data_IF_399800177156
#
_entry.id   IF_399800177156
#
_cell.length_a   1.000
_cell.length_b   1.000
_cell.length_c   1.000
_cell.angle_alpha   90.00
_cell.angle_beta   90.00
_cell.angle_gamma   90.00
#
_symmetry.space_group_name_H-M   'P 1'
#
loop_
_entity.id
_entity.type
_entity.pdbx_description
1 polymer ?
#
# COMPACT_ATOMS: atom_id res chain seq x y z
N UNK A 1 3.44 13.24 -81.77
CA UNK A 1 4.26 12.29 -80.86
C UNK A 1 4.75 13.10 -79.34
N UNK A 2 4.58 13.05 -78.11
CA UNK A 2 4.53 12.31 -76.79
C UNK A 2 4.64 13.89 -76.32
N UNK A 3 2.78 13.69 -75.37
CA UNK A 3 2.47 14.18 -74.60
C UNK A 3 2.05 13.53 -73.42
N UNK A 4 2.73 12.48 -73.54
CA UNK A 4 2.28 11.44 -72.49
C UNK A 4 3.64 10.74 -71.27
N UNK A 5 4.55 11.54 -71.53
CA UNK A 5 5.76 11.53 -70.37
C UNK A 5 5.54 12.45 -69.05
N UNK A 6 4.77 13.42 -68.82
CA UNK A 6 5.18 14.28 -67.30
C UNK A 6 4.18 14.17 -66.51
N UNK A 7 3.31 13.31 -66.80
CA UNK A 7 1.91 12.98 -65.76
C UNK A 7 2.63 11.87 -64.88
N UNK A 8 3.76 10.86 -64.87
CA UNK A 8 3.70 9.66 -63.96
C UNK A 8 4.93 10.36 -62.11
N UNK A 9 5.66 11.28 -62.39
CA UNK A 9 6.69 11.59 -61.42
C UNK A 9 5.93 12.71 -60.40
N UNK A 10 4.51 12.75 -60.20
CA UNK A 10 3.80 13.92 -59.52
C UNK A 10 3.59 13.23 -58.60
N UNK A 11 3.24 11.58 -58.50
CA UNK A 11 2.74 10.93 -57.63
C UNK A 11 3.08 10.10 -56.26
N UNK A 12 4.80 10.15 -56.87
CA UNK A 12 5.67 9.46 -55.68
C UNK A 12 6.39 10.03 -54.73
N UNK A 13 6.07 11.72 -54.50
CA UNK A 13 6.68 12.68 -53.53
C UNK A 13 5.24 12.82 -52.28
N UNK A 14 3.88 12.22 -52.47
CA UNK A 14 3.13 12.29 -51.48
C UNK A 14 2.89 11.38 -50.10
N UNK A 15 4.00 10.39 -50.22
CA UNK A 15 3.91 8.92 -49.44
C UNK A 15 4.85 9.06 -48.32
N UNK A 16 5.93 10.13 -48.07
CA UNK A 16 6.97 9.93 -47.37
C UNK A 16 6.67 11.23 -46.47
N UNK A 17 5.65 11.63 -46.34
CA UNK A 17 5.46 12.17 -44.86
C UNK A 17 4.56 11.15 -43.73
N UNK A 18 5.31 9.90 -44.02
CA UNK A 18 4.42 9.33 -42.36
C UNK A 18 5.46 9.76 -41.53
N UNK A 19 4.67 10.49 -41.17
CA UNK A 19 5.49 11.41 -39.44
C UNK A 19 6.34 10.12 -38.53
N UNK A 20 7.94 10.44 -38.55
CA UNK A 20 8.44 10.56 -36.96
C UNK A 20 7.64 10.95 -36.51
N UNK A 21 6.56 10.52 -35.87
CA UNK A 21 6.21 10.68 -34.25
C UNK A 21 7.29 10.73 -33.48
N UNK A 22 7.53 11.89 -33.26
CA UNK A 22 8.33 11.95 -31.94
C UNK A 22 8.33 11.27 -31.18
N UNK A 23 8.93 10.06 -31.10
CA UNK A 23 8.31 9.46 -29.63
C UNK A 23 8.74 10.28 -28.45
N UNK A 24 7.20 10.54 -28.00
CA UNK A 24 7.43 11.97 -27.24
C UNK A 24 8.07 11.29 -25.97
N UNK A 25 9.00 11.91 -24.92
CA UNK A 25 9.32 11.40 -23.68
C UNK A 25 8.19 10.93 -23.07
N UNK A 26 8.87 9.70 -22.53
CA UNK A 26 7.99 9.16 -21.08
C UNK A 26 7.35 9.76 -19.93
N UNK A 27 6.25 9.52 -19.39
CA UNK A 27 5.75 10.39 -18.49
C UNK A 27 6.56 9.71 -16.81
N UNK A 28 7.19 10.35 -16.72
CA UNK A 28 8.32 10.24 -15.47
C UNK A 28 7.05 9.88 -14.02
N UNK A 29 7.06 8.90 -13.00
CA UNK A 29 6.48 8.89 -11.77
C UNK A 29 7.16 8.03 -10.94
N UNK A 30 7.09 9.09 -10.06
CA UNK A 30 8.33 8.83 -8.70
C UNK A 30 8.13 7.75 -7.54
N UNK A 31 9.01 7.21 -7.76
CA UNK A 31 8.06 5.54 -6.71
C UNK A 31 9.34 6.10 -5.51
N UNK A 32 9.22 6.42 -4.29
CA UNK A 32 10.08 6.00 -3.03
C UNK A 32 9.40 4.75 -2.27
N UNK A 33 10.85 3.96 -1.95
CA UNK A 33 10.08 2.70 -1.21
C UNK A 33 10.87 2.01 0.07
N UNK A 34 11.00 1.28 1.05
CA UNK A 34 12.22 0.75 1.60
C UNK A 34 12.35 -0.12 0.77
N UNK A 35 13.59 -0.36 -0.27
CA UNK A 35 13.92 -1.35 -1.20
C UNK A 35 15.31 -2.17 -0.32
N UNK A 36 15.14 -1.51 1.11
CA UNK A 36 16.60 -1.89 1.65
C UNK A 36 16.24 -1.89 3.43
N UNK A 37 17.01 -2.27 4.54
CA UNK A 37 16.25 -2.37 5.82
C UNK A 37 15.19 -3.20 6.31
N UNK A 38 14.30 -2.27 7.30
CA UNK A 38 13.41 -3.37 8.17
C UNK A 38 12.08 -3.93 7.93
N UNK A 39 12.03 -2.71 6.23
CA UNK A 39 10.58 -3.22 5.53
C UNK A 39 10.95 -3.30 4.43
N UNK A 40 11.93 -3.83 3.66
CA UNK A 40 12.81 -4.69 2.53
C UNK A 40 11.58 -5.40 1.99
N UNK A 41 11.20 -6.08 2.56
CA UNK A 41 10.28 -7.45 1.85
C UNK A 41 8.85 -6.42 1.23
N UNK A 42 8.39 -6.22 2.28
CA UNK A 42 7.09 -5.08 1.71
C UNK A 42 7.19 -4.15 0.44
N UNK A 43 8.46 -3.16 0.88
CA UNK A 43 8.84 -2.08 -0.25
C UNK A 43 8.73 -2.68 -1.68
N UNK A 44 9.66 -3.96 -1.72
CA UNK A 44 9.83 -4.67 -2.74
C UNK A 44 8.70 -4.64 -3.61
N UNK A 45 7.93 -5.80 -2.64
CA UNK A 45 6.52 -6.47 -3.51
C UNK A 45 5.98 -5.00 -4.19
N UNK A 46 5.26 -3.89 -2.99
CA UNK A 46 4.71 -2.79 -3.81
C UNK A 46 5.71 -2.61 -5.08
N UNK A 47 6.65 -2.56 -5.05
CA UNK A 47 7.59 -1.83 -6.21
C UNK A 47 7.49 -2.95 -7.29
N UNK A 48 6.83 -4.28 -7.53
CA UNK A 48 6.76 -5.06 -8.24
C UNK A 48 5.44 -5.08 -8.44
N UNK A 49 4.86 -4.73 -7.58
CA UNK A 49 3.47 -4.98 -8.09
C UNK A 49 3.12 -3.36 -9.11
N UNK A 50 3.49 -2.09 -8.60
CA UNK A 50 3.86 -0.94 -9.55
C UNK A 50 4.22 -1.04 -10.76
N UNK A 51 5.55 -1.86 -10.95
CA UNK A 51 6.22 -2.27 -12.75
C UNK A 51 4.80 -3.50 -13.46
N UNK A 52 4.38 -4.11 -12.64
CA UNK A 52 3.16 -5.08 -13.22
C UNK A 52 2.53 -4.22 -13.72
N UNK A 53 1.83 -2.91 -13.11
CA UNK A 53 0.85 -1.85 -14.05
C UNK A 53 1.45 -1.86 -14.70
N UNK A 54 2.40 -0.78 -14.59
CA UNK A 54 3.46 -0.08 -15.72
C UNK A 54 3.54 -1.27 -17.11
N UNK A 55 3.50 -2.04 -16.59
CA UNK A 55 4.07 -3.00 -18.11
C UNK A 55 2.20 -2.83 -18.51
N UNK A 56 1.40 -3.35 -17.74
CA UNK A 56 0.28 -3.03 -18.67
C UNK A 56 -0.33 -1.88 -19.25
N UNK A 57 -0.46 -0.73 -18.47
CA UNK A 57 -0.66 0.31 -18.73
C UNK A 57 0.26 0.59 -20.25
N UNK A 58 1.39 0.27 -20.26
CA UNK A 58 2.76 0.71 -21.39
C UNK A 58 1.97 -0.21 -22.21
N UNK A 59 1.51 -1.29 -22.17
CA UNK A 59 1.14 -1.96 -23.40
C UNK A 59 -0.13 -1.80 -24.13
N UNK A 60 -0.71 -1.43 -23.01
CA UNK A 60 -2.28 -0.35 -23.58
C UNK A 60 -2.14 1.15 -24.49
N UNK A 61 -0.69 1.34 -25.03
CA UNK A 61 -0.56 2.51 -25.47
C UNK A 61 -0.53 3.65 -24.08
N UNK A 62 -0.06 3.41 -23.23
CA UNK A 62 0.35 4.44 -22.23
C UNK A 62 -0.75 5.31 -22.00
N UNK A 63 -0.23 6.33 -21.45
CA UNK A 63 -1.08 7.79 -20.99
C UNK A 63 -1.28 8.65 -21.75
N UNK A 64 -2.17 9.52 -22.17
CA UNK A 64 -1.66 10.64 -23.41
C UNK A 64 -0.98 10.48 -24.82
N UNK A 65 -1.08 9.37 -25.04
CA UNK A 65 -0.06 9.03 -26.25
C UNK A 65 1.71 8.79 -25.65
N UNK A 66 1.67 9.20 -24.51
CA UNK A 66 2.78 8.25 -23.76
C UNK A 66 2.68 7.14 -22.92
N UNK A 67 4.27 6.92 -23.09
CA UNK A 67 4.59 5.81 -22.02
C UNK A 67 4.67 6.54 -20.70
N UNK A 68 4.72 5.51 -19.79
CA UNK A 68 5.52 5.71 -18.55
C UNK A 68 6.05 5.20 -17.80
N UNK A 69 7.07 5.81 -17.31
CA UNK A 69 8.43 5.45 -16.70
C UNK A 69 8.43 5.57 -14.97
N UNK A 70 8.51 4.19 -14.63
CA UNK A 70 8.86 4.27 -12.91
C UNK A 70 10.20 5.00 -12.86
N UNK A 71 10.48 5.84 -11.57
CA UNK A 71 11.61 6.72 -11.69
C UNK A 71 11.79 6.26 -9.82
N UNK A 72 12.38 4.66 -9.39
CA UNK A 72 12.34 3.89 -8.29
C UNK A 72 13.40 4.95 -7.36
N UNK A 73 13.33 5.35 -6.09
CA UNK A 73 14.31 5.60 -4.96
C UNK A 73 13.60 4.23 -3.80
N UNK A 74 15.11 4.01 -3.52
CA UNK A 74 15.37 3.51 -2.16
C UNK A 74 15.58 4.57 -1.01
N UNK A 75 13.94 4.35 -0.01
CA UNK A 75 14.25 5.27 1.42
C UNK A 75 15.11 4.27 2.34
N UNK A 76 15.71 3.42 2.25
CA UNK A 76 16.55 2.56 3.45
C UNK A 76 15.58 2.29 4.95
N UNK A 77 13.99 2.27 4.14
CA UNK A 77 13.56 2.07 5.79
C UNK A 77 13.61 3.33 6.84
N UNK A 78 14.03 4.44 6.53
CA UNK A 78 14.87 5.57 6.97
C UNK A 78 14.13 7.24 6.95
N UNK A 79 13.83 7.95 7.93
CA UNK A 79 12.78 8.77 7.76
C UNK A 79 13.96 10.36 6.55
N UNK A 80 15.29 10.47 7.10
CA UNK A 80 16.12 11.17 6.31
C UNK A 80 16.10 10.77 4.98
N UNK A 81 16.04 9.62 4.65
CA UNK A 81 16.66 8.95 3.58
C UNK A 81 15.33 8.83 2.80
N UNK A 82 13.95 8.89 3.21
CA UNK A 82 12.47 9.17 2.14
C UNK A 82 12.54 10.36 2.08
N UNK A 83 13.01 11.68 3.03
CA UNK A 83 13.02 13.25 2.77
C UNK A 83 14.02 13.22 1.35
N UNK A 84 15.17 12.59 1.53
CA UNK A 84 16.15 13.11 0.27
C UNK A 84 15.77 12.45 -0.81
N UNK A 85 15.32 11.24 -0.91
CA UNK A 85 15.05 10.50 -2.38
C UNK A 85 13.49 11.25 -2.59
N UNK A 86 12.63 12.06 -1.64
CA UNK A 86 11.51 12.85 -2.51
C UNK A 86 12.27 13.62 -3.11
N UNK A 87 12.91 14.49 -2.48
CA UNK A 87 13.57 15.42 -3.03
C UNK A 87 14.48 15.54 -4.02
N UNK A 88 15.14 14.17 -3.98
CA UNK A 88 15.73 13.81 -5.65
C UNK A 88 14.81 13.78 -6.56
N UNK A 89 13.68 12.78 -6.35
CA UNK A 89 12.48 12.33 -7.50
C UNK A 89 11.71 13.84 -7.99
N UNK A 90 11.41 15.31 -7.15
CA UNK A 90 10.88 16.10 -7.57
C UNK A 90 12.25 17.54 -7.79
N UNK A 91 13.11 17.39 -7.29
CA UNK A 91 13.98 18.50 -7.82
C UNK A 91 14.70 18.05 -8.99
N UNK A 92 15.29 16.80 -9.08
CA UNK A 92 16.05 16.51 -9.74
C UNK A 92 15.79 15.71 -10.99
N UNK A 93 14.77 14.64 -10.87
CA UNK A 93 14.02 13.72 -11.93
C UNK A 93 12.79 14.45 -12.36
N UNK A 94 12.46 15.67 -11.72
CA UNK A 94 11.28 16.34 -12.60
C UNK A 94 10.04 15.38 -11.76
N UNK A 95 9.64 14.83 -11.39
CA UNK A 95 8.32 13.88 -11.46
C UNK A 95 7.18 14.64 -11.38
N UNK A 96 6.44 14.39 -12.10
CA UNK A 96 5.09 15.33 -11.34
C UNK A 96 4.32 14.88 -10.46
N UNK A 97 4.74 13.69 -9.94
CA UNK A 97 3.63 12.85 -9.13
C UNK A 97 4.34 11.87 -8.74
N UNK A 98 3.85 11.61 -7.60
CA UNK A 98 4.71 10.28 -6.34
C UNK A 98 4.25 9.25 -5.76
N UNK A 99 4.43 8.16 -6.01
CA UNK A 99 3.99 6.69 -5.24
C UNK A 99 4.70 6.41 -4.20
N UNK A 100 4.25 6.21 -3.00
CA UNK A 100 4.97 5.94 -1.89
C UNK A 100 4.41 6.54 -0.50
N UNK A 101 5.17 6.28 0.74
CA UNK A 101 5.97 5.74 1.10
C UNK A 101 6.18 4.72 2.15
N UNK A 102 5.22 3.73 2.05
CA UNK A 102 4.63 2.26 2.66
C UNK A 102 4.82 3.19 4.00
N UNK A 103 5.78 3.51 5.01
CA UNK A 103 5.89 3.84 6.48
C UNK A 103 4.87 4.75 6.41
N UNK A 104 3.88 4.78 7.28
CA UNK A 104 3.68 6.12 7.83
C UNK A 104 4.43 7.39 8.39
N UNK A 105 5.50 6.69 9.27
CA UNK A 105 6.62 8.01 9.64
C UNK A 105 7.68 8.07 8.41
N UNK A 106 7.96 7.74 7.53
CA UNK A 106 8.51 7.79 6.44
C UNK A 106 7.56 8.50 5.15
N UNK A 107 6.29 8.53 5.60
CA UNK A 107 5.18 9.49 4.65
C UNK A 107 5.20 10.83 5.10
N UNK A 108 5.13 10.63 6.99
CA UNK A 108 4.77 11.84 7.59
C UNK A 108 6.07 12.83 7.02
N UNK A 109 7.15 11.88 7.55
CA UNK A 109 8.36 12.75 7.07
C UNK A 109 8.42 13.63 5.62
N UNK A 110 7.80 13.28 4.22
CA UNK A 110 8.08 13.29 2.97
C UNK A 110 6.76 14.37 3.30
N UNK A 111 6.41 14.61 3.82
CA UNK A 111 4.73 15.45 3.35
C UNK A 111 5.03 16.68 3.92
N UNK A 112 6.19 17.68 4.37
CA UNK A 112 6.56 18.71 3.98
C UNK A 112 6.87 19.47 2.72
N UNK A 113 7.87 18.11 1.87
CA UNK A 113 8.16 18.70 0.94
C UNK A 113 7.24 18.51 -0.23
N UNK A 114 6.06 17.89 0.06
CA UNK A 114 5.05 17.74 -0.61
C UNK A 114 4.15 19.14 -0.87
N UNK A 115 4.53 19.45 -0.08
CA UNK A 115 3.49 20.93 0.32
C UNK A 115 5.03 22.14 -0.35
N UNK A 116 5.91 21.79 0.33
CA UNK A 116 6.97 22.95 -0.06
C UNK A 116 6.99 22.71 -1.88
N UNK A 117 6.85 22.14 -3.08
CA UNK A 117 7.32 21.84 -4.49
C UNK A 117 6.10 21.40 -4.94
N UNK A 118 4.86 21.78 -4.02
CA UNK A 118 3.33 21.17 -4.78
C UNK A 118 2.76 20.44 -5.40
N UNK A 119 3.67 19.21 -5.09
CA UNK A 119 3.71 17.57 -5.39
C UNK A 119 2.67 16.79 -5.18
N UNK A 120 1.78 15.86 -6.01
CA UNK A 120 0.67 15.45 -5.47
C UNK A 120 1.97 13.81 -4.93
N UNK A 121 0.99 13.00 -3.66
CA UNK A 121 1.40 11.82 -3.72
C UNK A 121 0.67 10.85 -3.40
N UNK A 122 0.04 9.97 -3.88
CA UNK A 122 -0.85 8.26 -3.89
C UNK A 122 0.18 7.68 -2.47
N UNK A 123 -0.10 7.70 -1.53
CA UNK A 123 -0.54 6.96 -0.16
C UNK A 123 -0.68 5.67 -0.41
N UNK A 124 -0.26 4.53 -0.23
CA UNK A 124 -0.69 3.34 -1.41
C UNK A 124 -1.07 2.50 -0.07
N UNK A 125 0.09 2.45 1.36
CA UNK A 125 -0.02 1.58 2.09
C UNK A 125 -0.21 2.22 3.38
N UNK A 126 0.29 3.84 3.80
CA UNK A 126 0.40 4.72 5.40
C UNK A 126 -0.72 4.75 5.83
N UNK A 127 -1.04 3.68 6.94
CA UNK A 127 -2.51 3.78 7.97
C UNK A 127 -2.37 5.06 9.21
N UNK A 128 -1.57 5.66 9.59
CA UNK A 128 -1.98 6.54 10.53
C UNK A 128 -2.73 7.70 9.76
N UNK A 129 -3.69 8.08 11.20
CA UNK A 129 -4.85 9.11 11.37
C UNK A 129 -3.90 10.59 10.54
N UNK A 130 -2.79 10.82 11.31
CA UNK A 130 -2.45 12.11 11.08
C UNK A 130 -1.90 12.00 9.53
N UNK A 131 -1.34 11.50 8.88
CA UNK A 131 -1.30 11.53 7.25
C UNK A 131 -2.59 12.34 6.76
N UNK A 132 -3.72 12.20 7.08
CA UNK A 132 -4.70 13.03 6.49
C UNK A 132 -5.64 13.72 7.15
N UNK A 133 -5.37 13.98 8.45
CA UNK A 133 -6.06 15.07 9.12
C UNK A 133 -5.10 16.10 9.43
N UNK A 134 -3.82 16.11 9.31
CA UNK A 134 -3.08 17.25 9.65
C UNK A 134 -2.98 18.61 8.54
N UNK A 135 -3.49 18.44 7.51
CA UNK A 135 -3.92 19.57 6.47
C UNK A 135 -2.72 19.52 5.27
N UNK A 136 -3.05 18.39 3.84
CA UNK A 136 -2.15 18.74 3.46
C UNK A 136 -2.72 18.45 2.09
N UNK A 137 -2.77 18.97 0.93
CA UNK A 137 -3.63 19.03 -0.11
C UNK A 137 -3.17 18.43 -1.39
N UNK A 138 -1.86 17.84 -0.78
CA UNK A 138 -0.90 16.97 -2.12
C UNK A 138 -0.92 15.49 -1.56
N UNK A 139 -1.84 15.22 -0.18
CA UNK A 139 -2.06 13.62 0.30
C UNK A 139 -2.98 12.85 -0.65
N UNK A 140 -3.20 11.63 -1.06
CA UNK A 140 -4.06 11.23 -1.66
C UNK A 140 -4.02 9.51 -1.15
N UNK A 141 -4.45 9.59 -0.07
CA UNK A 141 -4.29 8.07 0.54
C UNK A 141 -5.16 6.98 -0.18
N UNK A 142 -4.67 5.66 -0.65
CA UNK A 142 -5.87 5.19 -0.85
C UNK A 142 -5.63 3.93 0.15
N UNK A 143 -5.14 3.66 0.79
CA UNK A 143 -5.29 2.70 1.97
C UNK A 143 -6.17 3.15 3.04
N UNK A 144 -6.46 2.42 3.86
CA UNK A 144 -7.25 2.31 5.07
C UNK A 144 -7.02 3.59 6.13
N UNK A 145 -7.53 4.21 6.93
CA UNK A 145 -6.66 4.50 8.38
C UNK A 145 -6.84 3.77 9.64
N UNK A 146 -6.12 2.96 10.04
CA UNK A 146 -5.87 2.29 11.58
C UNK A 146 -7.57 2.56 11.91
N UNK A 147 -7.88 3.76 12.02
CA UNK A 147 -9.35 3.97 12.40
C UNK A 147 -10.38 3.06 11.73
N UNK A 148 -10.41 2.82 10.21
CA UNK A 148 -11.10 2.69 9.60
C UNK A 148 -11.25 0.80 9.69
N UNK A 149 -9.70 0.54 9.93
CA UNK A 149 -9.12 -0.85 9.96
C UNK A 149 -9.96 -1.23 11.31
N UNK A 150 -9.70 -0.34 12.47
CA UNK A 150 -10.61 -0.76 13.62
C UNK A 150 -12.09 -0.95 13.69
N UNK A 151 -12.57 0.34 13.58
CA UNK A 151 -14.30 0.24 12.84
C UNK A 151 -14.52 -1.03 12.52
N UNK A 152 -13.79 -1.55 10.80
CA UNK A 152 -14.40 -2.87 10.26
C UNK A 152 -14.33 -3.85 11.19
N UNK A 153 -13.12 -3.74 12.58
CA UNK A 153 -13.09 -4.87 12.99
C UNK A 153 -14.10 -5.12 14.12
N UNK A 154 -15.23 -4.04 14.49
CA UNK A 154 -15.86 -4.04 15.72
C UNK A 154 -16.89 -5.18 15.57
N UNK A 155 -17.50 -5.86 14.71
CA UNK A 155 -18.23 -7.21 14.46
C UNK A 155 -17.45 -8.40 15.26
N UNK A 156 -15.99 -8.05 14.87
CA UNK A 156 -15.57 -9.35 15.29
C UNK A 156 -15.09 -9.62 17.21
N UNK A 157 -15.31 -8.01 17.89
CA UNK A 157 -15.28 -8.36 19.09
C UNK A 157 -15.94 -9.75 19.37
N UNK A 158 -17.34 -9.61 19.39
CA UNK A 158 -18.12 -10.35 20.02
C UNK A 158 -17.80 -11.66 19.63
N UNK A 159 -17.98 -11.99 18.01
CA UNK A 159 -18.13 -12.92 17.78
C UNK A 159 -16.89 -13.81 17.84
N UNK A 160 -15.44 -13.10 18.11
CA UNK A 160 -14.61 -13.85 18.37
C UNK A 160 -14.39 -14.27 19.88
N UNK A 161 -15.36 -13.08 20.58
CA UNK A 161 -15.33 -13.49 22.44
C UNK A 161 -14.31 -12.47 23.17
N UNK A 162 -13.55 -11.55 22.36
CA UNK A 162 -12.65 -10.62 23.33
C UNK A 162 -12.99 -9.89 24.39
N UNK A 163 -12.42 -10.49 25.42
CA UNK A 163 -12.97 -9.80 26.93
C UNK A 163 -11.52 -8.93 27.39
N UNK A 164 -10.57 -9.38 27.25
CA UNK A 164 -9.42 -8.48 27.29
C UNK A 164 -8.42 -8.82 26.33
N UNK A 165 -7.74 -7.73 25.74
CA UNK A 165 -6.48 -7.83 25.26
C UNK A 165 -5.46 -6.52 25.13
N UNK A 166 -4.10 -7.58 24.69
CA UNK A 166 -2.81 -7.24 25.41
C UNK A 166 -2.41 -6.71 23.67
N UNK A 167 -1.47 -5.65 23.52
CA UNK A 167 -1.02 -4.77 22.63
C UNK A 167 0.40 -5.21 22.46
N UNK A 168 1.09 -5.43 21.18
CA UNK A 168 2.95 -5.65 20.87
C UNK A 168 2.73 -5.19 19.02
N UNK A 169 3.19 -3.50 19.78
CA UNK A 169 3.07 -3.03 18.27
C UNK A 169 4.41 -2.18 18.35
N UNK A 170 5.23 -2.06 16.90
CA UNK A 170 6.30 -1.18 16.48
C UNK A 170 6.12 -0.25 17.26
N UNK A 171 7.16 0.51 17.62
CA UNK A 171 7.80 2.00 18.54
C UNK A 171 8.16 3.23 17.29
N UNK A 172 6.43 3.33 16.23
CA UNK A 172 6.44 4.31 14.98
C UNK A 172 4.97 4.70 15.19
N UNK A 173 4.96 6.10 14.23
CA UNK A 173 3.68 6.09 14.11
C UNK A 173 2.55 5.48 13.65
N UNK A 174 2.84 4.37 12.83
CA UNK A 174 1.97 3.51 12.54
C UNK A 174 1.44 2.29 13.59
N UNK A 175 2.31 1.63 14.40
CA UNK A 175 2.17 0.73 15.70
C UNK A 175 1.76 1.38 16.46
N UNK A 176 1.99 2.70 17.07
CA UNK A 176 1.31 3.46 18.24
C UNK A 176 0.10 4.17 17.39
N UNK A 177 -0.29 4.40 16.58
CA UNK A 177 -1.54 5.49 16.13
C UNK A 177 -2.96 3.80 16.09
N UNK A 178 -2.35 2.72 15.35
CA UNK A 178 -3.00 1.35 14.90
C UNK A 178 -3.40 0.91 16.39
N UNK A 179 -2.10 0.39 17.50
CA UNK A 179 -2.38 0.02 18.81
C UNK A 179 -3.71 1.36 19.80
N UNK A 180 -3.62 2.80 19.20
CA UNK A 180 -4.42 3.16 19.98
C UNK A 180 -6.12 3.40 19.53
N UNK A 181 -6.22 3.38 18.13
CA UNK A 181 -7.27 3.49 17.50
C UNK A 181 -8.07 1.74 17.84
N UNK A 182 -7.34 0.51 18.16
CA UNK A 182 -7.96 -0.65 18.04
C UNK A 182 -8.65 -0.40 19.68
N UNK A 183 -7.35 -0.25 20.97
CA UNK A 183 -7.90 0.27 21.85
C UNK A 183 -8.92 1.09 22.17
N UNK A 184 -9.22 2.17 21.53
CA UNK A 184 -10.08 2.38 21.56
C UNK A 184 -11.77 1.97 21.47
N UNK A 185 -11.41 1.13 20.35
CA UNK A 185 -12.56 0.54 19.75
C UNK A 185 -12.87 -0.85 20.40
N UNK A 186 -11.90 -1.18 20.93
CA UNK A 186 -11.88 -2.39 22.45
C UNK A 186 -12.75 -2.23 23.57
N UNK A 187 -12.56 -1.15 24.09
CA UNK A 187 -13.22 -0.79 24.88
C UNK A 187 -14.83 -0.33 24.72
N UNK A 188 -14.78 0.69 23.83
CA UNK A 188 -16.45 1.16 23.28
C UNK A 188 -17.39 -0.02 23.15
N UNK A 189 -16.58 -1.68 22.56
CA UNK A 189 -17.13 -2.97 22.81
C UNK A 189 -17.32 -3.55 23.71
N UNK A 190 -17.19 -2.82 25.11
CA UNK A 190 -17.34 -3.38 26.55
C UNK A 190 -15.74 -4.62 26.80
N UNK A 191 -14.67 -4.91 25.75
CA UNK A 191 -13.73 -5.10 26.13
C UNK A 191 -12.26 -4.38 26.83
N UNK A 192 -11.45 -5.32 27.73
CA UNK A 192 -11.03 -4.65 28.64
C UNK A 192 -9.31 -4.44 27.87
N UNK A 193 -9.03 -3.96 28.00
CA UNK A 193 -7.37 -3.05 27.49
C UNK A 193 -6.22 -3.36 28.61
N UNK A 194 -5.19 -4.18 28.41
CA UNK A 194 -4.37 -4.75 29.05
C UNK A 194 -3.19 -3.73 28.82
N UNK A 195 -1.88 -5.06 28.86
CA UNK A 195 -0.56 -4.37 28.33
C UNK A 195 -0.47 -3.49 27.43
N UNK A 196 0.07 -2.78 27.31
CA UNK A 196 0.62 -2.02 25.54
C UNK A 196 2.08 -1.93 26.21
N UNK A 197 2.00 -3.16 24.93
CA UNK A 197 3.96 -2.70 24.55
C UNK A 197 4.69 -2.56 23.26
N UNK A 198 5.20 -1.93 23.73
CA UNK A 198 6.87 -1.43 22.15
C UNK A 198 7.40 -2.20 21.95
N UNK A 199 8.33 -1.90 20.73
CA UNK A 199 9.27 -3.13 20.54
C UNK A 199 9.82 -1.96 19.01
N UNK A 200 11.25 -1.59 19.16
CA UNK A 200 12.26 -1.46 18.14
C UNK A 200 11.72 -1.75 16.78
N UNK A 201 12.03 -1.22 15.75
CA UNK A 201 11.57 -1.91 14.29
C UNK A 201 12.64 -3.19 14.30
N UNK A 202 13.73 -2.46 14.66
CA UNK A 202 15.04 -3.92 14.30
C UNK A 202 14.87 -5.65 15.35
N UNK A 203 13.82 -4.96 16.31
CA UNK A 203 14.29 -5.95 17.32
C UNK A 203 14.20 -7.59 16.83
N UNK A 204 14.81 -8.24 17.19
CA UNK A 204 14.54 -9.89 17.27
C UNK A 204 14.03 -10.40 18.50
N UNK A 205 14.05 -10.14 19.49
CA UNK A 205 13.52 -10.65 20.58
C UNK A 205 12.74 -10.37 21.42
N UNK A 206 11.18 -11.04 21.51
CA UNK A 206 10.39 -10.28 22.06
C UNK A 206 9.81 -10.67 23.32
N UNK A 207 10.91 -11.73 23.69
CA UNK A 207 10.36 -13.00 25.13
C UNK A 207 10.19 -11.98 26.42
N UNK A 208 10.62 -10.63 26.97
CA UNK A 208 10.26 -9.97 27.95
C UNK A 208 8.60 -9.57 27.86
N UNK A 209 8.64 -8.58 26.62
CA UNK A 209 7.08 -8.45 26.01
C UNK A 209 6.24 -9.79 26.14
N UNK A 210 6.43 -10.56 25.86
CA UNK A 210 5.59 -11.92 25.52
C UNK A 210 5.42 -12.39 27.19
N UNK A 211 6.30 -12.12 27.44
CA UNK A 211 6.05 -12.85 29.36
C UNK A 211 5.48 -12.16 30.08
N UNK A 212 5.30 -10.58 29.56
CA UNK A 212 4.37 -9.62 30.59
C UNK A 212 2.73 -9.84 29.91
N UNK A 213 3.10 -10.11 28.74
CA UNK A 213 1.17 -11.05 28.01
C UNK A 213 1.10 -11.67 28.53
N UNK A 214 1.92 -13.15 28.43
CA UNK A 214 1.56 -14.45 29.35
C UNK A 214 1.19 -13.87 30.75
N UNK A 215 1.46 -13.34 31.44
CA UNK A 215 1.31 -12.73 32.76
C UNK A 215 0.03 -12.07 32.98
N UNK A 216 -0.42 -11.21 32.31
CA UNK A 216 -1.79 -10.31 31.89
C UNK A 216 -2.69 -11.34 31.81
N UNK A 217 -2.65 -12.47 31.38
CA UNK A 217 -4.05 -13.58 31.36
C UNK A 217 -5.32 -12.66 30.33
N UNK A 218 -4.60 -11.94 29.50
CA UNK A 218 -5.37 -11.60 28.30
C UNK A 218 -5.73 -12.84 27.29
N UNK A 219 -7.01 -12.79 26.58
CA UNK A 219 -7.48 -13.16 25.54
C UNK A 219 -6.68 -13.87 23.95
N UNK A 220 -6.74 -12.62 24.06
CA UNK A 220 -5.88 -11.89 22.64
C UNK A 220 -5.06 -11.14 22.94
N UNK A 221 -4.19 -11.26 21.45
CA UNK A 221 -2.77 -9.95 21.55
C UNK A 221 -3.33 -9.85 20.31
N UNK A 222 -3.27 -8.52 20.07
CA UNK A 222 -3.01 -7.46 18.93
C UNK A 222 -1.62 -7.03 18.57
N UNK A 223 -1.16 -7.55 17.17
CA UNK A 223 0.25 -7.52 16.96
C UNK A 223 0.61 -6.56 15.61
N UNK A 224 0.82 -4.90 15.94
CA UNK A 224 1.06 -4.22 14.67
C UNK A 224 2.19 -4.15 14.04
N UNK A 225 2.87 -4.57 12.94
CA UNK A 225 4.24 -4.79 12.38
C UNK A 225 4.40 -5.10 11.56
N UNK A 226 5.75 -5.65 11.12
CA UNK A 226 5.94 -5.97 9.57
C UNK A 226 5.91 -7.55 9.67
N UNK A 227 6.27 -8.40 8.46
CA UNK A 227 5.99 -9.51 8.70
C UNK A 227 7.48 -10.21 9.14
N UNK A 228 8.42 -9.65 8.74
CA UNK A 228 9.47 -10.40 9.45
C UNK A 228 9.39 -10.46 10.94
N UNK A 229 9.14 -9.16 11.93
CA UNK A 229 8.90 -9.52 13.33
C UNK A 229 7.45 -10.47 13.78
N UNK A 230 6.53 -10.12 13.20
CA UNK A 230 5.33 -10.76 12.93
C UNK A 230 5.83 -12.56 13.25
N UNK A 231 6.75 -13.00 12.48
CA UNK A 231 6.93 -14.63 12.01
C UNK A 231 8.07 -14.57 13.15
N UNK A 232 8.67 -13.92 13.73
CA UNK A 232 9.69 -13.90 15.25
C UNK A 232 8.43 -14.14 16.34
N UNK A 233 7.63 -13.30 16.84
CA UNK A 233 6.78 -13.23 17.42
C UNK A 233 6.11 -14.29 17.56
N UNK A 234 5.44 -14.60 16.50
CA UNK A 234 4.59 -16.26 16.40
C UNK A 234 5.18 -16.97 16.91
N UNK A 235 6.58 -17.21 16.49
CA UNK A 235 6.93 -18.37 16.70
C UNK A 235 7.84 -18.37 18.91
N UNK A 236 8.69 -17.06 18.49
CA UNK A 236 8.33 -16.71 20.57
C UNK A 236 7.60 -17.01 21.46
N UNK A 237 6.27 -16.91 21.11
CA UNK A 237 5.05 -16.79 21.26
C UNK A 237 4.57 -18.16 21.97
N UNK A 238 5.02 -19.16 21.09
CA UNK A 238 4.59 -20.49 20.80
C UNK A 238 5.61 -21.43 21.98
N UNK A 239 6.89 -20.80 21.54
CA UNK A 239 8.17 -21.81 22.22
C UNK A 239 7.65 -21.08 24.10
N UNK A 240 6.76 -19.87 24.73
CA UNK A 240 6.76 -19.37 25.38
C UNK A 240 5.33 -19.85 25.88
N UNK A 241 4.75 -20.51 25.38
CA UNK A 241 3.43 -20.60 25.27
C UNK A 241 2.06 -19.70 25.83
N UNK A 242 2.03 -18.77 24.80
CA UNK A 242 1.58 -18.17 25.50
C UNK A 242 -0.13 -18.41 24.61
N UNK A 243 -1.05 -18.01 25.52
CA UNK A 243 -2.60 -18.48 25.10
C UNK A 243 -3.55 -17.93 24.88
N UNK A 244 -2.93 -16.18 24.27
CA UNK A 244 -3.52 -15.31 23.99
C UNK A 244 -3.93 -15.99 22.66
N UNK A 245 -4.85 -15.41 21.64
CA UNK A 245 -5.11 -15.36 20.39
C UNK A 245 -4.49 -14.25 19.69
N UNK A 246 -3.76 -14.62 18.84
CA UNK A 246 -2.59 -13.51 17.89
C UNK A 246 -3.33 -13.20 16.57
N UNK A 247 -3.98 -11.62 16.62
CA UNK A 247 -3.98 -10.60 15.68
C UNK A 247 -3.33 -9.87 14.79
N UNK A 248 -2.68 -10.09 14.06
CA UNK A 248 -2.19 -8.91 13.02
C UNK A 248 -2.80 -7.75 12.51
N UNK A 249 -2.26 -6.64 12.89
CA UNK A 249 -3.29 -5.45 12.21
C UNK A 249 -2.68 -4.77 11.41
N UNK A 250 -2.72 -3.65 10.37
CA UNK A 250 -2.27 -2.81 9.26
C UNK A 250 -2.35 -3.74 8.10
N UNK A 251 -2.80 -4.72 7.42
CA UNK A 251 -2.33 -4.96 6.60
C UNK A 251 -1.44 -5.65 6.02
N UNK A 252 -0.18 -5.28 6.55
CA UNK A 252 1.41 -5.44 6.36
C UNK A 252 1.96 -6.63 6.67
N UNK A 253 1.17 -7.60 6.84
CA UNK A 253 1.68 -9.26 7.57
C UNK A 253 1.03 -10.21 6.40
N UNK A 254 2.02 -10.45 5.85
CA UNK A 254 1.70 -11.39 4.68
C UNK A 254 1.31 -13.33 5.43
N UNK A 255 -0.13 -13.67 5.30
CA UNK A 255 -0.32 -14.74 5.75
C UNK A 255 0.33 -16.15 4.96
N UNK A 256 0.82 -16.08 3.83
CA UNK A 256 1.57 -17.15 3.05
C UNK A 256 2.88 -16.98 3.51
N UNK A 257 3.49 -15.91 3.66
CA UNK A 257 5.19 -15.61 4.02
C UNK A 257 5.25 -16.19 5.56
N UNK A 258 4.01 -16.08 6.62
CA UNK A 258 4.00 -16.60 7.73
C UNK A 258 3.87 -18.03 8.05
N UNK A 259 2.91 -18.89 6.92
CA UNK A 259 2.77 -20.22 6.56
C UNK A 259 4.36 -20.68 6.37
N UNK A 260 5.01 -19.71 5.77
CA UNK A 260 6.02 -20.73 5.04
C UNK A 260 7.52 -20.26 6.25
N UNK A 261 7.61 -18.95 6.90
CA UNK A 261 8.39 -18.77 7.76
C UNK A 261 8.06 -19.29 9.09
N UNK A 262 7.23 -18.87 9.73
CA UNK A 262 6.79 -19.67 11.32
C UNK A 262 6.44 -21.05 11.38
N UNK A 263 5.71 -21.34 9.99
CA UNK A 263 5.52 -22.83 10.02
C UNK A 263 4.11 -22.97 10.70
N UNK A 264 3.51 -24.14 11.95
CA UNK A 264 2.86 -24.46 12.71
C UNK A 264 3.04 -23.20 14.20
N UNK A 265 3.82 -22.62 13.82
CA UNK A 265 3.86 -21.46 14.68
C UNK A 265 2.46 -20.30 14.47
N UNK A 266 1.99 -19.94 12.91
CA UNK A 266 1.32 -19.91 13.06
C UNK A 266 -0.17 -19.76 12.78
N UNK A 267 -0.15 -20.92 13.16
CA UNK A 267 -1.57 -21.83 13.27
C UNK A 267 -2.33 -21.34 14.33
N UNK A 268 -3.52 -20.95 13.75
CA UNK A 268 -4.50 -20.20 14.60
C UNK A 268 -4.51 -18.75 14.75
N UNK A 269 -3.37 -17.60 13.91
CA UNK A 269 -3.54 -16.72 14.37
C UNK A 269 -4.29 -16.02 13.21
N UNK A 270 -4.96 -14.88 13.74
CA UNK A 270 -5.66 -14.19 12.70
C UNK A 270 -5.12 -12.82 11.85
N UNK A 271 -5.76 -12.04 10.91
CA UNK A 271 -5.15 -10.98 10.30
C UNK A 271 -5.88 -10.37 9.65
N UNK A 272 -5.93 -9.54 9.99
CA UNK A 272 -6.04 -8.30 9.09
C UNK A 272 -5.96 -7.70 7.91
N UNK A 273 -5.83 -8.46 6.48
CA UNK A 273 -5.60 -8.10 5.33
C UNK A 273 -6.69 -6.81 4.66
N UNK A 274 -6.15 -5.98 3.74
CA UNK A 274 -6.91 -5.71 2.93
C UNK A 274 -7.22 -5.94 0.84
N UNK A 275 -6.49 -6.93 0.73
CA UNK A 275 -6.63 -8.07 -0.48
C UNK A 275 -6.53 -9.41 -0.54
N UNK A 276 -7.65 -10.51 -0.36
CA UNK A 276 -7.72 -11.77 -0.34
C UNK A 276 -7.64 -12.46 -1.31
N UNK A 277 -5.63 -12.68 -2.00
CA UNK A 277 -5.81 -12.97 -3.38
C UNK A 277 -5.95 -15.07 -3.40
N UNK A 278 -6.17 -15.34 -2.33
CA UNK A 278 -6.81 -16.78 -1.68
C UNK A 278 -8.39 -16.99 -2.42
N UNK A 279 -9.00 -16.03 -2.56
CA UNK A 279 -10.51 -15.79 -2.49
C UNK A 279 -10.71 -14.53 -4.01
N UNK A 280 -10.13 -14.61 -4.77
CA UNK A 280 -10.37 -13.06 -5.89
C UNK A 280 -11.86 -13.13 -5.85
N UNK A 281 -12.73 -14.16 -5.67
CA UNK A 281 -13.90 -14.02 -6.13
C UNK A 281 -14.85 -13.17 -5.08
N UNK A 282 -14.07 -13.34 -3.84
CA UNK A 282 -14.50 -12.73 -3.02
C UNK A 282 -14.32 -10.62 -2.90
N UNK A 283 -13.67 -10.04 -3.73
CA UNK A 283 -13.39 -8.79 -3.38
C UNK A 283 -14.36 -8.19 -3.98
N UNK A 284 -14.30 -6.86 -4.46
CA UNK A 284 -15.54 -6.16 -4.78
C UNK A 284 -15.18 -5.60 -6.48
N UNK A 285 -13.53 -5.90 -7.00
CA UNK A 285 -13.35 -5.72 -8.23
C UNK A 285 -13.05 -7.39 -8.42
N UNK A 286 -13.65 -8.43 -8.58
CA UNK A 286 -13.13 -9.76 -9.11
C UNK A 286 -11.93 -9.77 -10.36
N UNK A 287 -12.38 -8.89 -11.38
CA UNK A 287 -12.11 -9.25 -12.89
C UNK A 287 -10.36 -8.84 -12.49
N UNK A 288 -10.25 -7.62 -12.09
CA UNK A 288 -9.31 -6.69 -11.57
C UNK A 288 -8.04 -7.39 -10.70
N UNK A 289 -8.51 -8.04 -9.64
CA UNK A 289 -7.72 -9.11 -8.78
C UNK A 289 -7.47 -10.04 -9.28
N UNK A 290 -8.28 -10.66 -10.15
CA UNK A 290 -7.54 -12.20 -11.05
C UNK A 290 -6.58 -11.55 -12.60
N UNK A 291 -6.61 -10.46 -13.13
CA UNK A 291 -5.61 -10.06 -13.48
C UNK A 291 -4.29 -9.77 -13.35
N UNK A 292 -4.02 -8.69 -11.96
CA UNK A 292 -3.19 -8.67 -10.72
C UNK A 292 -2.61 -9.97 -10.72
N UNK A 293 -3.58 -10.94 -10.00
CA UNK A 293 -3.08 -12.11 -9.70
C UNK A 293 -2.06 -13.15 -10.74
N UNK A 294 -2.73 -13.03 -11.99
CA UNK A 294 -2.11 -13.45 -13.21
C UNK A 294 -1.16 -13.09 -13.97
N UNK A 295 -0.63 -11.68 -13.55
CA UNK A 295 -0.06 -11.21 -14.16
C UNK A 295 1.56 -11.33 -12.93
N UNK A 296 1.28 -11.15 -11.31
CA UNK A 296 2.23 -11.58 -10.96
C UNK A 296 2.63 -12.96 -10.96
N UNK A 297 1.90 -13.89 -11.02
CA UNK A 297 2.08 -15.63 -11.09
C UNK A 297 3.22 -15.44 -12.37
N UNK A 298 2.60 -15.07 -13.79
CA UNK A 298 3.10 -14.99 -14.55
C UNK A 298 4.93 -14.72 -14.86
N UNK A 299 4.70 -13.64 -14.19
CA UNK A 299 6.19 -12.88 -13.50
C UNK A 299 7.28 -13.66 -12.46
N UNK A 300 6.32 -15.01 -11.94
CA UNK A 300 7.20 -15.76 -11.27
C UNK A 300 7.86 -15.33 -9.45
N UNK A 301 6.17 -14.38 -9.11
CA UNK A 301 6.69 -13.91 -8.26
C UNK A 301 6.48 -14.33 -6.98
N UNK A 302 6.95 -14.18 -5.68
CA UNK A 302 6.00 -15.01 -4.72
C UNK A 302 4.91 -14.93 -4.34
N UNK A 303 4.15 -15.91 -4.08
CA UNK A 303 2.62 -15.83 -3.54
C UNK A 303 2.02 -14.56 -2.50
N UNK A 304 3.28 -14.67 -1.32
CA UNK A 304 3.07 -13.90 -0.07
C UNK A 304 3.18 -12.44 -0.56
N UNK A 305 4.06 -11.98 -1.50
CA UNK A 305 3.98 -10.96 -2.19
C UNK A 305 2.69 -10.27 -2.66
N UNK A 306 1.33 -11.18 -2.80
CA UNK A 306 0.16 -10.69 -3.31
C UNK A 306 -0.31 -9.68 -2.48
N UNK A 307 -0.35 -9.69 -1.15
CA UNK A 307 -0.77 -8.65 -0.34
C UNK A 307 -0.49 -8.10 0.25
N UNK A 308 1.18 -7.25 -0.58
CA UNK A 308 1.34 -6.43 -0.95
C UNK A 308 1.71 -5.10 -1.95
N UNK A 309 1.78 -6.28 -3.12
CA UNK A 309 2.04 -5.71 -4.61
C UNK A 309 0.60 -4.71 -5.13
N UNK A 310 -0.41 -5.77 -4.80
CA UNK A 310 -1.63 -5.19 -5.29
C UNK A 310 -1.71 -3.41 -5.00
N UNK A 311 -0.98 -3.47 -3.52
CA UNK A 311 -1.02 -1.40 -3.55
C UNK A 311 -0.36 -0.92 -4.42
N UNK A 312 1.03 -1.23 -5.10
CA UNK A 312 1.67 -0.82 -5.92
C UNK A 312 0.87 -0.60 -7.18
N UNK A 313 0.01 -1.45 -7.72
CA UNK A 313 -0.95 -1.53 -8.93
C UNK A 313 -1.71 -0.90 -8.25
N UNK A 314 -3.11 -1.00 -7.32
CA UNK A 314 -3.90 0.39 -7.50
C UNK A 314 -3.40 1.57 -7.37
N UNK A 315 -2.08 1.53 -6.38
CA UNK A 315 -1.51 3.40 -6.61
C UNK A 315 -1.32 4.04 -7.77
N UNK A 316 -0.63 3.02 -8.94
CA UNK A 316 -0.42 3.55 -9.85
C UNK A 316 -1.40 3.78 -10.99
N UNK A 317 -2.21 2.82 -10.81
CA UNK A 317 -3.86 2.83 -11.96
C UNK A 317 -4.23 4.14 -11.26
N UNK A 318 -4.27 4.82 -9.88
CA UNK A 318 -4.57 5.73 -9.23
C UNK A 318 -4.00 6.94 -9.79
N UNK A 319 -2.79 6.94 -9.64
CA UNK A 319 -1.78 7.99 -10.37
C UNK A 319 -2.17 8.50 -12.03
N UNK A 320 -2.14 7.08 -12.79
CA UNK A 320 -2.55 7.70 -14.26
C UNK A 320 -3.72 7.64 -14.91
N UNK A 321 -4.95 7.37 -13.67
CA UNK A 321 -6.24 8.35 -13.96
C UNK A 321 -6.23 9.63 -13.90
N UNK A 322 -5.42 9.85 -12.83
CA UNK A 322 -5.47 11.59 -12.78
C UNK A 322 -4.90 12.10 -13.60
N UNK A 323 -3.85 11.45 -14.06
CA UNK A 323 -3.05 11.99 -15.32
C UNK A 323 -3.57 12.19 -17.00
N UNK A 324 -4.76 10.63 -16.86
CA UNK A 324 -5.23 10.93 -17.92
C UNK A 324 -6.76 12.45 -17.65
N UNK A 325 -7.24 12.41 -16.66
CA UNK A 325 -7.82 13.23 -15.93
C UNK A 325 -7.87 14.75 -16.08
N UNK A 326 -6.90 15.04 -15.91
CA UNK A 326 -5.49 16.09 -15.85
C UNK A 326 -5.50 16.65 -17.14
N UNK A 327 -5.62 15.69 -18.32
CA UNK A 327 -4.84 16.15 -20.00
C UNK A 327 -3.55 16.57 -20.11
N UNK A 328 -3.01 16.37 -18.77
CA UNK A 328 -1.48 16.91 -18.80
C UNK A 328 -0.47 16.29 -17.54
N UNK A 329 0.60 16.01 -17.79
CA UNK A 329 1.70 15.24 -16.83
C UNK A 329 2.09 16.55 -15.79
N UNK A 330 1.45 17.21 -15.50
CA UNK A 330 1.55 18.71 -14.43
C UNK A 330 1.15 18.26 -13.33
N UNK A 331 1.98 18.70 -12.16
CA UNK A 331 1.77 18.72 -10.64
C UNK A 331 0.47 19.08 -10.24
N UNK A 332 0.20 20.26 -10.35
CA UNK A 332 -1.02 20.90 -9.93
C UNK A 332 -2.27 20.33 -10.30
N UNK A 333 -2.61 20.45 -12.17
CA UNK A 333 -3.25 19.68 -12.58
C UNK A 333 -3.53 17.86 -12.06
N UNK A 334 -2.38 17.60 -11.87
CA UNK A 334 -2.64 16.04 -11.22
C UNK A 334 -3.54 16.08 -10.36
N UNK A 335 -2.92 17.20 -9.34
CA UNK A 335 -3.60 17.14 -8.14
C UNK A 335 -5.00 17.34 -7.88
N UNK A 336 -5.42 18.91 -8.84
CA UNK A 336 -7.02 18.66 -8.59
C UNK A 336 -7.82 17.49 -9.70
N UNK A 337 -7.25 17.00 -10.69
CA UNK A 337 -7.79 15.93 -11.16
C UNK A 337 -7.94 14.85 -10.26
N UNK A 338 -7.22 14.04 -9.34
CA UNK A 338 -7.19 13.22 -8.06
C UNK A 338 -8.42 13.25 -7.37
N UNK A 339 -8.56 14.71 -7.20
CA UNK A 339 -10.38 14.62 -6.69
C UNK A 339 -11.56 13.59 -7.29
N UNK A 340 -11.10 13.98 -8.67
CA UNK A 340 -12.54 13.00 -8.92
C UNK A 340 -12.20 11.94 -10.09
N UNK A 341 -11.23 11.59 -9.43
CA UNK A 341 -10.80 10.18 -10.11
C UNK A 341 -11.81 8.92 -9.30
N UNK A 342 -12.65 8.06 -10.32
CA UNK A 342 -12.77 6.79 -9.84
C UNK A 342 -12.01 5.35 -10.32
N UNK A 343 -11.83 4.60 -10.00
CA UNK A 343 -10.71 3.96 -9.91
C UNK A 343 -10.94 2.71 -9.62
N UNK A 344 -11.33 0.94 -10.30
CA UNK A 344 -11.98 0.21 -10.12
C UNK A 344 -10.33 -0.83 -9.50
N UNK A 345 -10.19 -0.51 -8.44
CA UNK A 345 -8.87 -0.98 -7.55
C UNK A 345 -9.51 -2.43 -7.13
N UNK A 346 -8.28 -3.19 -6.70
CA UNK A 346 -8.45 -4.48 -6.30
C UNK A 346 -8.79 -4.52 -4.86
N UNK A 347 -8.86 -3.70 -4.12
CA UNK A 347 -9.06 -3.24 -2.86
C UNK A 347 -10.41 -2.89 -2.96
N UNK A 348 -11.38 -2.29 -4.05
CA UNK A 348 -12.57 -2.06 -4.11
C UNK A 348 -12.44 -0.67 -4.98
N UNK A 349 -13.31 0.14 -5.31
CA UNK A 349 -13.16 1.14 -5.66
C UNK A 349 -12.59 2.23 -5.55
N UNK A 350 -11.38 2.92 -5.81
CA UNK A 350 -11.16 3.77 -5.14
C UNK A 350 -11.45 5.45 -5.49
N UNK A 351 -11.95 6.12 -4.55
CA UNK A 351 -12.77 8.01 -4.35
C UNK A 351 -12.20 8.45 -3.52
N UNK A 352 -12.18 9.56 -3.11
CA UNK A 352 -11.36 10.43 -2.28
C UNK A 352 -12.39 11.29 -1.71
N UNK A 353 -12.31 11.27 -0.63
CA UNK A 353 -13.87 11.86 0.74
C UNK A 353 -12.57 13.21 0.81
N UNK A 354 -12.78 13.88 1.86
CA UNK A 354 -12.34 15.01 2.53
C UNK A 354 -11.75 14.70 3.90
N UNK A 355 -10.36 14.75 4.21
CA UNK A 355 -10.44 14.63 5.41
C UNK A 355 -9.48 15.75 5.97
N UNK A 356 -9.16 16.37 7.21
CA UNK A 356 -8.34 17.20 8.12
C UNK A 356 -9.23 19.07 7.49
N UNK A 357 -8.26 20.14 8.29
CA UNK A 357 -9.04 21.54 8.07
C UNK A 357 -9.54 21.95 6.81
N UNK A 358 -10.46 22.29 6.89
CA UNK A 358 -11.16 22.96 5.44
C UNK A 358 -9.98 24.22 5.05
N UNK A 359 -10.15 23.58 3.72
CA UNK A 359 -9.62 24.43 2.37
C UNK A 359 -7.52 23.92 2.41
N UNK A 360 -7.35 22.58 3.59
CA UNK A 360 -6.06 21.80 3.30
C UNK A 360 -6.05 20.30 3.31
N UNK A 361 -7.82 19.98 3.03
CA UNK A 361 -7.92 18.32 3.46
C UNK A 361 -6.95 17.95 2.13
N UNK A 362 -6.72 16.72 2.86
CA UNK A 362 -6.07 16.12 2.46
C UNK A 362 -7.16 14.90 1.79
N UNK A 363 -6.88 14.17 0.75
CA UNK A 363 -7.59 12.83 0.08
C UNK A 363 -7.79 11.71 0.73
N UNK A 364 -8.99 11.03 0.67
CA UNK A 364 -8.93 9.36 1.60
C UNK A 364 -9.77 9.00 1.17
N UNK A 365 -9.64 7.58 0.27
CA UNK A 365 -10.58 6.41 -0.01
C UNK A 365 -11.02 5.62 1.15
N UNK A 366 -12.13 4.86 1.08
CA UNK A 366 -12.55 4.12 2.04
C UNK A 366 -12.12 2.84 1.58
N UNK A 367 -11.46 1.81 1.73
CA UNK A 367 -11.33 0.43 1.01
C UNK A 367 -11.79 -0.63 2.16
N UNK A 368 -11.65 -2.18 1.31
CA UNK A 368 -12.32 -2.69 2.36
C UNK A 368 -11.68 -3.55 3.14
N UNK A 369 -11.82 -3.84 4.49
CA UNK A 369 -11.19 -4.76 5.30
C UNK A 369 -11.07 -6.13 5.63
N UNK A 370 -10.59 -7.18 5.31
CA UNK A 370 -11.05 -8.54 5.04
C UNK A 370 -10.38 -9.25 6.95
N UNK A 371 -10.89 -9.94 7.59
CA UNK A 371 -10.41 -10.93 8.54
C UNK A 371 -9.76 -12.31 8.33
N UNK A 372 -8.73 -12.84 7.86
CA UNK A 372 -8.78 -14.32 7.67
C UNK A 372 -7.82 -14.95 8.69
N UNK A 373 -7.74 -16.33 8.54
CA UNK A 373 -7.59 -17.41 9.54
C UNK A 373 -6.05 -18.26 8.96
N UNK A 374 -4.89 -18.89 9.57
CA UNK A 374 -4.26 -19.37 9.20
C UNK A 374 -4.99 -20.88 9.65
N UNK A 375 -5.00 -21.88 9.71
CA UNK A 375 -5.35 -23.18 9.80
C UNK A 375 -4.65 -24.14 8.52
N UNK A 376 -4.37 -25.05 9.89
CA UNK A 376 -3.29 -26.10 9.28
C UNK A 376 -2.40 -25.93 7.62
N UNK A 377 -1.67 -24.77 8.07
CA UNK A 377 -1.04 -24.24 6.89
C UNK A 377 -1.21 -23.70 5.50
N UNK A 378 -2.87 -23.19 5.87
CA UNK A 378 -3.87 -22.82 4.82
C UNK A 378 -4.42 -21.46 5.36
N UNK A 379 -4.59 -20.64 4.65
CA UNK A 379 -5.58 -19.22 4.61
C UNK A 379 -7.04 -19.60 4.71
N UNK A 380 -7.74 -19.70 5.37
CA UNK A 380 -9.18 -19.47 5.38
C UNK A 380 -9.75 -18.18 5.54
N UNK A 381 -11.35 -17.86 5.08
CA UNK A 381 -12.23 -17.27 5.64
C UNK A 381 -12.46 -17.62 7.05
N UNK A 382 -12.27 -16.21 7.88
CA UNK A 382 -12.66 -15.93 8.86
C UNK A 382 -14.43 -15.94 9.59
#
# INVERSE_FOLDING_TARGET
MNRTLQASLSLAAAALVSGAALAQDAIKIGVTQPLTGAFAASGNYVTEGARLAETAINASGGVLGRKIQLVVEDNKSNPTEAVATAEKLISKDKVPVLLGAWSSTLTLAVMPKLMEYGVPMVVETSSSGKITVSGNPWIFRISPTSEMEAKAFTGYVKSLGIKKADFLATNNDFGLGASKEFAEMLKANGAQVGTVETMDPKATDFSAQLAKIKASGSDTLFVTTAVEQATLILKQAKEQQVKARIITTGGSVSPDQLIQQAGPAADGSLHLVFFTPWFPEAVKNPDVAKRFVAAWNAKGLPAGGLTEGFRGWDGLYTIVEGIKAAGKAEPKAIQQALWGVKVKGINGDIAFIKQGPAGQESAQNVPSVYLVRIENGKVVKN
#
